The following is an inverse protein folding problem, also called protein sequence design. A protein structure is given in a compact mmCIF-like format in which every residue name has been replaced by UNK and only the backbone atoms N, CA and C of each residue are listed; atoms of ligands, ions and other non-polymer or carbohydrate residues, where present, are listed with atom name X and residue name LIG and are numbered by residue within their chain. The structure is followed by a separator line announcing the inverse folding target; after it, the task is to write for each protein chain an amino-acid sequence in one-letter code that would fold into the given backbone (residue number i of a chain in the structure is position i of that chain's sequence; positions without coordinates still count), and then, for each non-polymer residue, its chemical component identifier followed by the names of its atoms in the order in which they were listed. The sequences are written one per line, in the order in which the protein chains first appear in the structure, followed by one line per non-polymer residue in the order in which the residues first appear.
data_IF_983333816564
#
_entry.id   IF_983333816564
#
_cell.length_a   1.000
_cell.length_b   1.000
_cell.length_c   1.000
_cell.angle_alpha   90.00
_cell.angle_beta   90.00
_cell.angle_gamma   90.00
#
_symmetry.space_group_name_H-M   'P 1'
#
loop_
_entity.id
_entity.type
_entity.pdbx_description
1 polymer ?
#
# COMPACT_ATOMS: atom_id res chain seq x y z
N UNK A 1 11.25 -24.14 -14.29
CA UNK A 1 9.79 -25.11 -13.46
C UNK A 1 9.48 -23.89 -12.55
N UNK A 2 8.15 -23.44 -12.93
CA UNK A 2 7.55 -22.26 -12.29
C UNK A 2 6.84 -22.68 -10.73
N UNK A 3 7.44 -22.04 -10.04
CA UNK A 3 7.27 -21.83 -8.61
C UNK A 3 5.77 -21.36 -8.01
N UNK A 4 5.05 -20.71 -8.78
CA UNK A 4 3.44 -20.63 -8.59
C UNK A 4 2.56 -21.73 -9.01
N UNK A 5 1.94 -22.13 -7.86
CA UNK A 5 0.37 -22.75 -7.96
C UNK A 5 -0.90 -22.28 -8.93
N UNK A 6 -0.24 -20.75 -9.60
CA UNK A 6 -1.28 -20.07 -10.45
C UNK A 6 -0.45 -20.01 -11.79
N UNK A 7 0.51 -20.51 -12.08
CA UNK A 7 1.22 -20.78 -13.83
C UNK A 7 1.10 -22.23 -13.92
N UNK A 8 0.43 -21.85 -14.90
CA UNK A 8 0.80 -23.50 -15.33
C UNK A 8 1.21 -23.85 -17.10
N UNK A 9 1.59 -24.47 -17.39
CA UNK A 9 2.28 -24.87 -19.12
C UNK A 9 1.30 -25.57 -19.66
N UNK A 10 0.79 -24.73 -20.71
CA UNK A 10 -0.55 -25.66 -21.94
C UNK A 10 0.07 -25.76 -22.84
N UNK A 11 -0.70 -27.07 -23.58
CA UNK A 11 -0.19 -27.13 -25.08
C UNK A 11 -1.89 -27.11 -25.78
N UNK A 12 -1.59 -27.11 -27.06
CA UNK A 12 -2.91 -27.62 -27.95
C UNK A 12 -3.61 -28.72 -27.35
N UNK A 13 -3.87 -30.02 -26.30
CA UNK A 13 -4.65 -30.42 -25.77
C UNK A 13 -5.30 -30.40 -25.42
N UNK A 14 -4.71 -29.09 -24.33
CA UNK A 14 -5.59 -28.92 -22.75
C UNK A 14 -5.57 -27.48 -23.14
N UNK A 15 -5.40 -26.39 -24.24
CA UNK A 15 -5.82 -25.14 -24.33
C UNK A 15 -7.09 -24.50 -23.87
N UNK A 16 -8.20 -26.24 -24.74
CA UNK A 16 -9.52 -25.12 -24.36
C UNK A 16 -10.13 -25.72 -23.13
N UNK A 17 -9.75 -26.46 -22.71
CA UNK A 17 -9.77 -26.71 -20.81
C UNK A 17 -9.60 -25.81 -20.14
N UNK A 18 -8.05 -25.29 -20.15
CA UNK A 18 -7.47 -24.67 -19.51
C UNK A 18 -7.61 -23.51 -19.63
N UNK A 19 -7.65 -22.90 -20.85
CA UNK A 19 -7.81 -21.19 -21.37
C UNK A 19 -9.04 -21.25 -22.06
N UNK A 20 -9.95 -21.55 -22.27
CA UNK A 20 -11.09 -21.45 -22.85
C UNK A 20 -12.20 -21.55 -21.89
N UNK A 21 -12.19 -22.29 -21.31
CA UNK A 21 -13.43 -23.31 -19.97
C UNK A 21 -12.94 -22.68 -18.97
N UNK A 22 -11.81 -22.89 -18.28
CA UNK A 22 -11.23 -22.55 -17.57
C UNK A 22 -11.08 -20.35 -16.87
N UNK A 23 -11.29 -19.74 -18.25
CA UNK A 23 -11.75 -18.31 -17.85
C UNK A 23 -12.91 -17.55 -18.05
N UNK A 24 -13.60 -18.79 -18.00
CA UNK A 24 -15.26 -18.77 -17.07
C UNK A 24 -15.32 -18.88 -15.86
N UNK A 25 -14.35 -19.50 -15.27
CA UNK A 25 -14.48 -19.54 -13.77
C UNK A 25 -13.32 -18.48 -13.26
N UNK A 26 -12.36 -18.03 -13.89
CA UNK A 26 -11.54 -17.23 -13.44
C UNK A 26 -10.82 -16.45 -14.08
N UNK A 27 -10.32 -15.41 -14.99
CA UNK A 27 -9.39 -14.59 -15.81
C UNK A 27 -7.94 -15.61 -16.04
N UNK A 28 -8.13 -15.41 -17.61
CA UNK A 28 -6.34 -16.57 -17.76
C UNK A 28 -5.57 -15.50 -18.43
N UNK A 29 -4.88 -15.06 -18.03
CA UNK A 29 -3.62 -14.68 -19.05
C UNK A 29 -2.64 -15.53 -19.73
N UNK A 30 -2.37 -15.88 -20.95
CA UNK A 30 -1.81 -16.75 -21.67
C UNK A 30 -0.40 -16.12 -22.12
N UNK A 31 0.29 -16.29 -21.69
CA UNK A 31 2.13 -15.71 -22.33
C UNK A 31 2.70 -16.87 -23.41
N UNK A 32 2.69 -16.53 -24.33
CA UNK A 32 2.99 -17.45 -25.47
C UNK A 32 4.84 -16.22 -25.88
N UNK A 33 5.86 -17.60 -25.62
CA UNK A 33 6.95 -17.70 -25.27
C UNK A 33 7.74 -18.53 -26.26
N UNK A 34 9.13 -18.20 -25.88
CA UNK A 34 10.24 -19.28 -26.45
C UNK A 34 11.26 -19.21 -26.12
N UNK A 35 12.51 -19.84 -25.77
CA UNK A 35 13.47 -20.36 -24.82
C UNK A 35 14.52 -19.52 -25.60
N UNK A 36 14.87 -19.23 -26.59
CA UNK A 36 15.22 -17.79 -27.21
C UNK A 36 14.73 -16.54 -27.44
N UNK A 37 14.09 -16.45 -26.97
CA UNK A 37 13.13 -14.86 -26.43
C UNK A 37 13.57 -13.95 -25.48
N UNK A 38 14.66 -13.33 -25.46
CA UNK A 38 15.52 -12.54 -24.18
C UNK A 38 14.32 -12.03 -23.38
N UNK A 39 13.34 -11.00 -24.27
CA UNK A 39 12.52 -10.38 -23.38
C UNK A 39 11.65 -11.34 -22.43
N UNK A 40 11.25 -11.97 -22.82
CA UNK A 40 10.56 -13.22 -22.52
C UNK A 40 11.13 -13.75 -21.10
N UNK A 41 12.16 -13.64 -21.06
CA UNK A 41 12.97 -14.41 -19.90
C UNK A 41 12.41 -13.16 -18.69
N UNK A 42 12.77 -11.83 -19.24
CA UNK A 42 12.24 -10.74 -17.98
C UNK A 42 11.00 -10.65 -17.50
N UNK A 43 10.26 -11.05 -18.63
CA UNK A 43 8.70 -11.18 -18.46
C UNK A 43 8.37 -12.44 -17.55
N UNK A 44 8.59 -13.37 -17.71
CA UNK A 44 7.98 -14.46 -16.91
C UNK A 44 8.40 -14.54 -15.38
N UNK A 45 9.28 -13.89 -14.57
CA UNK A 45 9.50 -13.42 -13.38
C UNK A 45 8.80 -12.57 -12.77
N UNK A 46 8.34 -11.78 -13.17
CA UNK A 46 6.91 -10.53 -13.08
C UNK A 46 5.57 -11.06 -13.13
N UNK A 47 5.31 -12.32 -14.50
CA UNK A 47 4.20 -13.18 -14.56
C UNK A 47 3.79 -13.69 -13.34
N UNK A 48 5.17 -14.72 -13.00
CA UNK A 48 5.01 -15.84 -11.75
C UNK A 48 5.03 -14.97 -10.22
N UNK A 49 5.39 -13.73 -10.05
CA UNK A 49 5.21 -12.76 -9.52
C UNK A 49 3.51 -11.92 -9.21
N UNK A 50 2.96 -11.81 -10.45
CA UNK A 50 1.79 -11.70 -10.41
C UNK A 50 0.57 -12.29 -10.25
N UNK A 51 0.51 -13.77 -10.83
CA UNK A 51 0.53 -14.48 -10.24
C UNK A 51 -0.14 -15.12 -8.64
N UNK A 52 1.02 -15.19 -8.34
CA UNK A 52 0.91 -15.62 -6.75
C UNK A 52 0.33 -14.35 -5.97
N UNK A 53 0.00 -12.83 -6.59
CA UNK A 53 -0.34 -12.01 -5.68
C UNK A 53 -1.66 -11.76 -6.02
N UNK A 54 -2.24 -12.77 -7.30
CA UNK A 54 -3.58 -12.64 -7.34
C UNK A 54 -4.30 -13.63 -6.54
N UNK A 55 -3.19 -14.60 -6.05
CA UNK A 55 -3.97 -15.76 -5.41
C UNK A 55 -5.12 -16.39 -5.55
N UNK A 56 -4.77 -17.20 -6.75
CA UNK A 56 -6.14 -17.96 -7.57
C UNK A 56 -7.41 -17.11 -8.48
N UNK A 57 -7.08 -15.76 -7.99
CA UNK A 57 -8.33 -14.65 -9.07
C UNK A 57 -7.96 -14.61 -10.70
N UNK A 58 -5.84 -14.69 -11.17
CA UNK A 58 -6.02 -14.89 -12.05
C UNK A 58 -4.99 -16.81 -12.42
N UNK A 59 -5.10 -16.57 -13.61
CA UNK A 59 -4.14 -17.90 -13.62
C UNK A 59 -3.29 -17.66 -14.88
N UNK A 60 -1.95 -17.68 -14.94
CA UNK A 60 -0.92 -17.62 -16.02
C UNK A 60 -0.66 -18.86 -16.78
N UNK A 61 -1.08 -18.75 -17.76
CA UNK A 61 -0.94 -19.89 -19.05
C UNK A 61 0.14 -19.56 -19.46
N UNK A 62 1.37 -20.45 -19.90
CA UNK A 62 2.55 -20.38 -21.09
C UNK A 62 2.30 -21.29 -21.62
N UNK A 63 2.16 -20.68 -22.50
CA UNK A 63 2.65 -21.67 -23.96
C UNK A 63 3.68 -21.45 -24.98
N UNK A 64 4.69 -22.76 -25.09
CA UNK A 64 6.06 -22.36 -25.67
C UNK A 64 5.58 -22.76 -27.30
N UNK A 65 5.61 -21.61 -27.80
CA UNK A 65 5.54 -21.59 -28.88
C UNK A 65 6.43 -22.08 -30.46
N UNK A 66 7.79 -22.47 -30.20
CA UNK A 66 8.65 -23.66 -30.67
C UNK A 66 8.10 -24.84 -30.49
N UNK A 67 7.14 -25.18 -29.90
CA UNK A 67 6.34 -27.18 -29.73
C UNK A 67 5.06 -27.02 -29.82
N UNK A 68 4.25 -25.71 -29.78
CA UNK A 68 2.91 -25.32 -29.84
C UNK A 68 2.26 -24.56 -31.41
N UNK A 69 3.55 -24.90 -32.42
CA UNK A 69 3.76 -24.19 -33.68
C UNK A 69 2.03 -24.09 -34.20
N UNK A 70 1.45 -25.15 -34.30
CA UNK A 70 -0.07 -24.85 -34.92
C UNK A 70 -0.80 -24.43 -33.88
N UNK A 71 -0.80 -24.31 -32.67
CA UNK A 71 -1.65 -23.46 -32.04
C UNK A 71 -0.91 -22.29 -31.83
N UNK A 72 -0.22 -21.41 -32.09
CA UNK A 72 0.49 -20.71 -31.98
C UNK A 72 0.23 -19.87 -33.67
N UNK A 73 0.18 -20.65 -34.33
CA UNK A 73 -0.14 -19.70 -36.07
C UNK A 73 -2.05 -19.40 -35.80
N UNK A 74 -2.87 -20.74 -35.30
CA UNK A 74 -4.29 -20.62 -34.94
C UNK A 74 -4.27 -19.18 -34.31
N UNK A 75 -3.91 -18.96 -33.53
CA UNK A 75 -3.93 -17.99 -32.37
C UNK A 75 -3.08 -16.61 -33.16
N UNK A 76 -2.73 -16.81 -34.34
CA UNK A 76 -2.30 -15.56 -34.94
C UNK A 76 -1.05 -15.09 -33.95
N UNK A 77 -0.33 -15.62 -33.44
CA UNK A 77 0.75 -14.93 -32.53
C UNK A 77 2.16 -14.91 -33.73
N UNK A 78 2.89 -13.68 -33.74
CA UNK A 78 3.13 -12.92 -34.79
C UNK A 78 4.89 -12.13 -34.32
N UNK A 79 4.61 -12.59 -32.95
CA UNK A 79 6.07 -12.15 -32.64
C UNK A 79 6.03 -12.38 -31.07
N UNK A 80 6.57 -12.22 -30.24
CA UNK A 80 7.24 -13.02 -28.85
C UNK A 80 8.09 -11.73 -28.01
N UNK A 81 7.62 -11.86 -26.18
CA UNK A 81 6.38 -12.33 -25.88
C UNK A 81 5.25 -11.93 -26.64
N UNK A 82 4.01 -12.83 -26.90
CA UNK A 82 2.66 -11.92 -26.91
C UNK A 82 1.62 -12.69 -26.13
N UNK A 83 1.29 -11.61 -24.86
CA UNK A 83 0.23 -12.02 -23.98
C UNK A 83 -0.96 -11.38 -24.15
N UNK A 84 -2.24 -12.47 -23.78
CA UNK A 84 -3.25 -12.47 -24.23
C UNK A 84 -4.62 -12.94 -22.70
N UNK A 85 -5.03 -11.77 -23.09
CA UNK A 85 -6.21 -12.12 -21.63
C UNK A 85 -7.27 -12.73 -21.71
N UNK A 86 -7.76 -13.70 -21.27
CA UNK A 86 -9.41 -14.24 -21.65
C UNK A 86 -9.96 -14.48 -20.61
N UNK A 87 -11.22 -14.11 -20.29
CA UNK A 87 -12.55 -14.00 -19.80
C UNK A 87 -13.53 -14.60 -20.51
N UNK A 88 -14.10 -15.23 -19.20
CA UNK A 88 -16.06 -15.72 -20.32
C UNK A 88 -15.30 -16.55 -21.50
N UNK A 89 -14.66 -17.15 -21.75
CA UNK A 89 -13.85 -17.77 -22.86
C UNK A 89 -14.08 -17.10 -24.00
N UNK A 90 -14.01 -15.60 -23.74
CA UNK A 90 -12.94 -14.70 -24.75
C UNK A 90 -11.97 -14.17 -24.90
N UNK A 91 -10.83 -13.45 -26.02
CA UNK A 91 -9.78 -12.75 -25.56
C UNK A 91 -10.56 -11.05 -25.27
N UNK A 92 -9.76 -10.48 -23.69
CA UNK A 92 -10.66 -9.28 -23.16
C UNK A 92 -9.61 -8.59 -24.19
N UNK A 93 -7.93 -8.58 -23.77
CA UNK A 93 -7.03 -7.77 -24.45
C UNK A 93 -6.16 -8.05 -24.42
N UNK A 94 -4.64 -7.90 -25.04
CA UNK A 94 -3.25 -8.26 -25.07
C UNK A 94 -2.36 -7.19 -25.43
N UNK A 95 -1.31 -7.30 -25.00
CA UNK A 95 -0.13 -6.90 -25.27
C UNK A 95 1.21 -7.66 -25.78
N UNK A 96 1.76 -6.80 -26.27
CA UNK A 96 3.01 -7.25 -27.28
C UNK A 96 4.26 -6.68 -26.67
N UNK A 97 5.04 -7.94 -26.42
CA UNK A 97 6.78 -7.14 -25.77
C UNK A 97 6.59 -7.53 -24.31
N UNK A 98 8.04 -7.59 -23.78
CA UNK A 98 7.74 -7.39 -21.91
C UNK A 98 7.63 -5.67 -21.72
N UNK A 99 6.58 -5.91 -21.39
CA UNK A 99 6.04 -4.75 -19.84
C UNK A 99 7.11 -4.50 -18.66
N UNK A 100 7.28 -3.78 -18.00
CA UNK A 100 7.11 -3.83 -16.81
C UNK A 100 6.18 -4.23 -15.63
N UNK A 101 6.32 -4.14 -14.48
CA UNK A 101 5.07 -5.34 -13.66
C UNK A 101 4.19 -4.01 -13.49
N UNK A 102 4.35 -2.70 -13.28
CA UNK A 102 3.42 -1.64 -13.49
C UNK A 102 2.45 -2.09 -14.46
N UNK A 103 3.35 -2.14 -15.82
CA UNK A 103 2.60 -1.77 -16.76
C UNK A 103 1.52 -3.08 -17.16
N UNK A 104 1.91 -4.26 -16.75
CA UNK A 104 1.25 -5.78 -16.62
C UNK A 104 -0.11 -5.72 -15.83
N UNK A 105 0.25 -4.45 -14.27
CA UNK A 105 -1.09 -4.37 -13.82
C UNK A 105 -2.21 -3.68 -13.90
N UNK A 106 -1.53 -2.51 -14.68
CA UNK A 106 -2.68 -1.81 -15.27
C UNK A 106 -3.36 -2.03 -16.54
N UNK A 107 -2.34 -3.08 -17.17
CA UNK A 107 -3.41 -4.28 -18.17
C UNK A 107 -4.43 -4.81 -17.78
N UNK A 108 -4.10 -5.54 -16.36
CA UNK A 108 -4.87 -6.49 -15.60
C UNK A 108 -5.95 -5.50 -15.08
N UNK A 109 -5.85 -4.89 -14.64
CA UNK A 109 -6.75 -3.64 -13.87
C UNK A 109 -7.93 -3.45 -14.76
N UNK A 110 -7.69 -2.86 -15.66
CA UNK A 110 -8.48 -2.08 -17.18
C UNK A 110 -9.92 -3.55 -17.52
N UNK A 111 -8.76 -5.10 -17.45
CA UNK A 111 -10.20 -5.72 -18.21
C UNK A 111 -10.38 -6.56 -16.69
N UNK A 112 -10.33 -6.38 -15.41
CA UNK A 112 -10.13 -6.84 -14.00
C UNK A 112 -10.41 -6.44 -12.93
N UNK A 113 -12.25 -6.19 -13.01
CA UNK A 113 -12.33 -4.59 -11.90
C UNK A 113 -11.97 -6.17 -10.52
N UNK A 114 -11.46 -5.50 -9.76
CA UNK A 114 -10.89 -6.04 -8.36
C UNK A 114 -11.82 -5.65 -7.14
N UNK A 115 -12.78 -6.42 -6.61
CA UNK A 115 -13.90 -6.31 -5.93
C UNK A 115 -13.22 -5.41 -4.47
N UNK A 116 -11.65 -5.76 -4.45
CA UNK A 116 -11.50 -4.92 -3.61
C UNK A 116 -11.42 -3.10 -3.65
N UNK A 117 -10.85 -2.76 -5.08
CA UNK A 117 -11.03 -1.77 -5.59
C UNK A 117 -12.10 -1.11 -5.23
N UNK A 118 -13.24 -1.79 -5.63
CA UNK A 118 -14.70 -0.99 -5.20
C UNK A 118 -15.09 -0.75 -4.09
N UNK A 119 -14.51 -1.57 -3.15
CA UNK A 119 -14.47 -1.39 -1.71
C UNK A 119 -14.22 -0.45 -0.77
N UNK A 120 -12.74 -0.11 -1.61
CA UNK A 120 -12.12 0.41 -1.01
C UNK A 120 -12.80 2.32 -1.13
N UNK A 121 -13.24 2.36 -2.86
CA UNK A 121 -13.95 3.44 -2.95
C UNK A 121 -14.89 3.69 -2.33
N UNK A 122 -15.75 2.64 -1.72
CA UNK A 122 -16.95 2.68 -0.52
C UNK A 122 -16.03 3.18 0.72
N UNK A 123 -14.65 2.36 1.16
CA UNK A 123 -14.36 3.25 2.31
C UNK A 123 -14.51 4.83 2.48
N UNK A 124 -13.36 5.09 1.26
CA UNK A 124 -13.06 6.59 0.99
C UNK A 124 -14.44 7.13 1.46
N UNK A 125 -15.85 7.35 0.76
CA UNK A 125 -17.26 7.66 0.90
C UNK A 125 -17.55 7.16 1.83
N UNK A 126 -17.53 6.38 2.95
CA UNK A 126 -18.09 5.87 4.32
C UNK A 126 -17.15 7.18 5.39
N UNK A 127 -15.59 7.02 4.91
CA UNK A 127 -15.62 8.32 5.71
C UNK A 127 -15.63 9.45 5.77
N UNK A 128 -15.42 10.12 4.42
CA UNK A 128 -16.45 11.21 4.06
C UNK A 128 -17.51 11.34 4.37
N UNK A 129 -18.29 10.50 4.90
CA UNK A 129 -19.72 11.04 5.71
C UNK A 129 -19.87 10.68 7.07
N UNK A 130 -18.55 10.29 7.91
CA UNK A 130 -18.69 9.87 9.12
C UNK A 130 -18.77 8.63 9.72
N UNK A 131 -18.81 7.77 8.24
CA UNK A 131 -19.86 6.42 9.09
C UNK A 131 -18.73 5.54 9.59
N UNK A 132 -17.89 5.34 10.81
CA UNK A 132 -16.41 5.41 10.87
C UNK A 132 -16.60 3.65 10.72
N UNK A 133 -17.91 3.39 11.68
CA UNK A 133 -18.23 1.89 11.38
C UNK A 133 -18.27 1.11 10.31
N UNK A 134 -18.86 1.23 9.19
CA UNK A 134 -19.35 0.77 8.27
C UNK A 134 -17.81 0.85 7.34
N UNK A 135 -17.06 1.97 7.42
CA UNK A 135 -16.03 1.96 6.71
C UNK A 135 -15.26 0.75 6.90
N UNK A 136 -15.37 0.95 8.51
CA UNK A 136 -14.31 -0.45 9.30
C UNK A 136 -15.08 -2.02 8.70
N UNK A 137 -16.14 -2.06 8.61
CA UNK A 137 -16.71 -3.07 8.39
C UNK A 137 -16.08 -3.62 6.86
N UNK A 138 -16.49 -2.51 5.99
CA UNK A 138 -16.07 -2.41 4.39
C UNK A 138 -14.20 -3.02 4.21
N UNK A 139 -13.53 -2.16 4.91
CA UNK A 139 -11.91 -2.25 4.79
C UNK A 139 -12.11 -3.74 5.35
N UNK A 140 -12.67 -4.35 6.43
CA UNK A 140 -12.11 -5.59 6.79
C UNK A 140 -12.32 -6.57 5.36
N UNK A 141 -13.54 -6.26 4.64
CA UNK A 141 -13.57 -7.02 3.83
C UNK A 141 -13.10 -6.60 2.48
N UNK A 142 -12.57 -5.62 2.31
CA UNK A 142 -11.14 -5.29 1.30
C UNK A 142 -10.47 -6.02 1.40
N UNK A 143 -9.80 -6.35 2.46
CA UNK A 143 -8.27 -6.98 3.37
C UNK A 143 -8.16 -7.98 3.24
N UNK A 144 -9.83 -9.19 3.51
CA UNK A 144 -9.99 -10.28 3.55
C UNK A 144 -9.64 -10.87 1.84
N UNK A 145 -10.65 -9.87 1.00
CA UNK A 145 -9.97 -9.89 -0.52
C UNK A 145 -8.83 -9.99 -0.61
N UNK A 146 -8.23 -9.40 -0.18
CA UNK A 146 -6.60 -8.88 -1.49
C UNK A 146 -5.95 -8.94 -0.03
N UNK A 147 -5.14 -9.91 0.92
CA UNK A 147 -4.47 -9.34 1.52
C UNK A 147 -2.86 -9.25 1.21
N UNK A 148 -2.57 -9.09 0.21
CA UNK A 148 -1.00 -8.97 -0.15
C UNK A 148 -1.04 -7.33 -1.41
N UNK A 149 -2.40 -7.00 -1.42
CA UNK A 149 -2.60 -5.73 -1.97
C UNK A 149 -2.01 -4.47 -1.22
N UNK A 150 -0.56 -3.78 -1.58
CA UNK A 150 0.07 -2.98 -1.09
C UNK A 150 -1.61 -1.62 -0.44
N UNK A 151 -2.04 -1.51 -1.51
CA UNK A 151 -3.22 -0.43 -1.71
C UNK A 151 -4.30 -0.79 -0.55
N UNK A 152 -4.89 -1.87 -0.65
CA UNK A 152 -5.68 -2.68 0.53
C UNK A 152 -4.97 -2.39 1.86
N UNK A 153 -4.03 -3.21 2.27
CA UNK A 153 -3.05 -3.26 2.96
C UNK A 153 -3.23 -1.22 3.88
N UNK A 154 -2.66 -0.37 3.13
CA UNK A 154 -2.73 0.94 3.83
C UNK A 154 -3.84 1.75 4.39
N UNK A 155 -5.14 1.43 2.94
CA UNK A 155 -6.23 1.80 3.35
C UNK A 155 -7.15 1.14 4.60
N UNK A 156 -6.66 -0.26 4.91
CA UNK A 156 -7.15 -0.86 6.01
C UNK A 156 -6.22 -0.70 6.99
N UNK A 157 -5.10 0.24 7.50
CA UNK A 157 -4.33 0.28 8.18
C UNK A 157 -4.96 1.83 8.52
N UNK A 158 -5.14 3.10 7.63
CA UNK A 158 -5.67 4.14 7.61
C UNK A 158 -6.99 4.08 8.41
N UNK A 159 -8.02 3.02 7.92
CA UNK A 159 -9.25 2.69 9.04
C UNK A 159 -9.06 2.35 10.21
N UNK A 160 -8.55 1.13 10.19
CA UNK A 160 -7.57 0.93 11.73
C UNK A 160 -7.57 1.89 12.58
N UNK A 161 -6.53 2.71 12.11
CA UNK A 161 -5.89 4.10 12.78
C UNK A 161 -6.83 4.98 13.30
N UNK A 162 -7.87 5.29 12.55
CA UNK A 162 -9.10 6.45 12.85
C UNK A 162 -10.20 5.37 13.85
N UNK A 163 -10.18 4.24 13.67
CA UNK A 163 -10.93 3.63 14.72
C UNK A 163 -10.57 3.08 16.24
N UNK A 164 -9.47 3.72 16.56
CA UNK A 164 -8.55 3.21 17.54
C UNK A 164 -7.55 1.86 17.71
N UNK A 165 -7.90 1.09 16.54
CA UNK A 165 -6.93 -0.07 16.70
C UNK A 165 -5.74 0.16 16.30
N UNK A 166 -4.90 0.03 17.24
CA UNK A 166 -3.09 0.70 16.96
C UNK A 166 -2.30 -0.73 16.89
N UNK A 167 -3.24 -1.73 17.59
CA UNK A 167 -2.00 -3.05 17.63
C UNK A 167 -2.45 -3.51 15.99
N UNK A 168 -3.34 -3.37 14.75
CA UNK A 168 -3.97 -3.96 14.15
C UNK A 168 -2.91 -2.87 12.62
N UNK A 169 -2.57 -1.89 13.24
CA UNK A 169 -2.05 -0.93 12.58
C UNK A 169 -0.11 -1.39 12.85
N UNK A 170 0.00 -1.37 13.70
CA UNK A 170 1.22 -2.06 14.33
C UNK A 170 1.73 -3.42 12.78
N UNK A 171 0.68 -4.60 13.26
CA UNK A 171 0.76 -5.67 12.79
C UNK A 171 0.74 -5.71 11.01
N UNK A 172 0.18 -4.61 10.11
CA UNK A 172 0.01 -4.63 9.04
C UNK A 172 0.73 -3.94 8.47
N UNK A 173 1.74 -2.66 8.71
CA UNK A 173 2.91 -2.02 8.51
C UNK A 173 4.28 -2.71 8.95
N UNK A 174 4.17 -3.72 10.04
CA UNK A 174 5.44 -4.29 10.31
C UNK A 174 5.56 -5.89 8.93
N UNK A 175 4.28 -6.03 8.74
CA UNK A 175 4.16 -7.37 7.86
C UNK A 175 4.56 -6.90 6.06
N UNK A 176 4.50 -5.82 5.96
CA UNK A 176 4.87 -5.03 4.40
C UNK A 176 6.70 -5.35 4.32
N UNK A 177 6.55 -5.73 2.75
CA UNK A 177 7.91 -6.39 2.38
C UNK A 177 8.85 -4.80 2.38
N UNK A 178 10.48 -5.49 2.63
CA UNK A 178 11.19 -4.14 2.65
C UNK A 178 11.28 -3.16 1.91
N UNK A 179 10.93 -3.82 0.29
CA UNK A 179 10.86 -1.82 -0.58
C UNK A 179 9.47 -1.03 -0.23
N UNK A 180 8.22 -1.55 0.42
CA UNK A 180 7.17 -0.99 0.86
C UNK A 180 7.58 -0.51 2.13
N UNK A 181 8.59 -0.75 2.85
CA UNK A 181 8.62 -0.06 3.93
C UNK A 181 9.05 1.59 3.72
N UNK A 182 9.51 1.34 2.83
CA UNK A 182 10.66 2.90 2.12
C UNK A 182 9.30 3.97 1.09
N UNK A 183 7.83 3.52 1.71
CA UNK A 183 6.66 4.04 0.82
C UNK A 183 6.68 5.30 1.91
N UNK A 184 6.10 6.35 0.58
CA UNK A 184 5.79 7.71 1.85
C UNK A 184 4.75 7.89 2.51
N UNK A 185 3.87 7.17 1.97
CA UNK A 185 2.37 6.63 2.83
C UNK A 185 2.52 5.41 3.86
N UNK A 186 3.40 4.63 3.99
CA UNK A 186 3.58 4.09 5.22
C UNK A 186 4.59 4.49 6.23
N UNK A 187 5.58 5.86 5.86
CA UNK A 187 6.06 6.41 6.67
C UNK A 187 4.51 7.72 7.60
N UNK A 188 4.08 8.12 6.50
CA UNK A 188 2.95 8.71 7.04
C UNK A 188 2.12 8.21 7.85
N UNK A 189 1.62 7.07 7.92
CA UNK A 189 0.68 6.06 8.85
C UNK A 189 1.56 5.65 10.27
N UNK A 190 2.96 5.28 9.82
CA UNK A 190 3.97 5.04 11.25
C UNK A 190 3.54 6.02 12.10
N UNK A 191 4.17 7.64 11.38
CA UNK A 191 4.06 8.81 12.01
C UNK A 191 3.18 8.70 12.99
N UNK A 192 1.86 8.93 12.26
CA UNK A 192 0.51 8.89 12.70
C UNK A 192 0.15 8.07 13.79
N UNK A 193 0.53 7.19 13.73
CA UNK A 193 0.66 5.83 15.12
C UNK A 193 0.75 6.03 16.41
N UNK A 194 2.55 6.50 15.86
CA UNK A 194 2.98 7.13 16.81
C UNK A 194 2.59 7.98 17.78
N UNK A 195 1.61 8.83 17.05
CA UNK A 195 1.20 9.58 18.01
C UNK A 195 -0.17 9.46 18.81
N UNK A 196 -0.86 8.65 18.00
CA UNK A 196 -2.20 8.09 18.17
C UNK A 196 -1.85 7.62 19.67
N UNK A 197 -0.97 6.40 19.62
CA UNK A 197 -0.57 5.73 20.68
C UNK A 197 -0.43 6.89 21.94
N UNK A 198 0.33 7.94 21.86
CA UNK A 198 0.95 8.98 22.61
C UNK A 198 -0.45 10.00 23.26
N UNK A 199 -1.49 10.52 22.66
CA UNK A 199 -2.01 10.98 22.58
C UNK A 199 -3.34 10.03 23.47
N UNK A 200 -3.15 8.41 23.46
CA UNK A 200 -4.10 7.69 23.76
C UNK A 200 -3.87 7.23 25.46
N UNK A 201 -2.32 7.52 25.19
CA UNK A 201 -2.05 7.35 27.05
C UNK A 201 -2.26 9.09 27.42
N UNK A 202 -2.00 10.20 27.20
CA UNK A 202 -2.50 11.41 27.91
C UNK A 202 -3.41 11.37 28.64
N UNK A 203 -2.92 12.47 29.68
CA UNK A 203 -4.10 13.22 30.72
C UNK A 203 -5.27 13.82 29.48
N UNK A 204 -6.40 14.34 29.37
CA UNK A 204 -7.60 14.63 28.58
C UNK A 204 -6.71 15.87 28.94
N UNK A 205 -7.16 16.52 27.41
CA UNK A 205 -7.14 18.35 27.00
C UNK A 205 -6.88 19.21 28.04
N UNK A 206 -7.97 19.20 28.83
CA UNK A 206 -8.31 20.00 30.00
C UNK A 206 -7.34 19.44 31.13
N UNK A 207 -6.84 18.36 31.65
CA UNK A 207 -6.44 18.24 32.33
C UNK A 207 -4.87 18.99 32.06
N UNK A 208 -4.46 18.58 30.60
CA UNK A 208 -2.98 19.54 30.49
C UNK A 208 -3.61 20.45 30.15
N UNK A 209 -4.11 21.47 29.75
CA UNK A 209 -4.01 23.30 30.36
C UNK A 209 -4.48 23.34 31.64
N UNK A 210 -4.79 22.90 32.37
CA UNK A 210 -4.57 22.92 34.13
C UNK A 210 -3.54 22.77 34.11
N UNK A 211 -2.66 21.35 34.04
CA UNK A 211 -1.02 21.45 34.37
C UNK A 211 -0.24 22.62 33.54
N UNK A 212 -0.93 23.48 32.27
CA UNK A 212 0.20 24.02 31.58
C UNK A 212 0.04 25.63 32.38
N UNK A 213 -1.49 25.76 32.70
CA UNK A 213 -1.15 27.24 33.56
C UNK A 213 -0.11 26.93 35.26
N UNK A 214 -0.38 25.75 35.73
CA UNK A 214 -0.04 25.80 36.87
C UNK A 214 1.67 25.90 36.46
N UNK A 215 2.11 25.08 35.50
CA UNK A 215 3.85 25.01 35.17
C UNK A 215 3.61 24.51 33.74
N UNK A 216 3.72 25.74 33.30
CA UNK A 216 3.76 26.42 31.46
C UNK A 216 5.40 25.41 30.83
N UNK A 217 6.54 25.18 32.35
CA UNK A 217 7.72 24.31 31.58
C UNK A 217 7.49 22.69 31.82
N UNK A 218 6.29 22.58 32.20
CA UNK A 218 6.11 21.08 32.65
C UNK A 218 6.35 20.11 30.69
N UNK A 219 7.55 19.73 30.98
CA UNK A 219 7.78 18.79 29.69
C UNK A 219 6.89 17.55 29.52
N UNK A 220 6.39 16.75 30.01
CA UNK A 220 4.84 15.89 29.63
C UNK A 220 3.93 16.54 29.24
N UNK A 221 3.62 17.82 29.49
CA UNK A 221 2.21 18.27 29.60
C UNK A 221 2.18 19.11 28.26
N UNK A 222 3.11 19.56 28.10
CA UNK A 222 4.12 20.03 26.71
C UNK A 222 4.15 18.86 25.52
N UNK A 223 4.54 17.77 25.42
CA UNK A 223 4.93 17.03 24.76
C UNK A 223 3.29 16.20 24.69
N UNK A 224 2.42 15.99 25.49
CA UNK A 224 0.96 15.06 25.11
C UNK A 224 0.23 16.36 24.55
N UNK A 225 -0.02 17.42 24.60
CA UNK A 225 -0.60 18.70 24.64
C UNK A 225 -0.08 18.68 22.37
N UNK A 226 1.27 18.95 22.36
CA UNK A 226 1.78 18.41 20.80
C UNK A 226 1.15 17.21 20.20
N UNK A 227 0.62 15.97 20.88
CA UNK A 227 0.53 14.86 20.08
C UNK A 227 -0.82 15.00 20.07
N UNK A 228 -1.91 15.46 20.82
CA UNK A 228 -3.30 16.11 20.60
C UNK A 228 -3.13 17.29 19.41
N UNK A 229 -2.41 17.79 19.26
CA UNK A 229 -2.65 19.30 18.50
C UNK A 229 -1.81 18.85 16.73
N UNK A 230 -0.98 17.76 16.75
CA UNK A 230 -0.68 16.84 15.62
C UNK A 230 -1.98 16.29 15.59
N UNK A 231 -2.45 15.34 16.09
CA UNK A 231 -3.83 14.43 15.81
C UNK A 231 -5.25 15.34 15.53
N UNK A 232 -5.29 16.54 16.06
CA UNK A 232 -5.58 17.23 15.23
C UNK A 232 -5.88 18.19 13.99
N UNK A 233 -4.37 18.35 13.46
CA UNK A 233 -4.13 18.95 12.08
C UNK A 233 -3.22 19.97 12.36
N UNK A 234 -3.18 20.40 13.71
CA UNK A 234 -2.60 21.37 13.96
C UNK A 234 -0.93 21.65 14.25
N UNK A 235 -0.74 21.29 13.54
CA UNK A 235 0.84 21.37 12.88
C UNK A 235 1.79 22.13 13.40
N UNK A 236 1.27 23.13 12.84
CA UNK A 236 2.20 24.54 13.15
C UNK A 236 2.19 24.87 14.74
N UNK A 237 1.24 24.66 15.69
CA UNK A 237 1.07 24.91 16.92
C UNK A 237 1.98 23.57 18.15
N UNK A 238 1.68 22.17 17.45
CA UNK A 238 2.65 21.23 17.96
C UNK A 238 4.03 21.63 17.58
N UNK A 239 4.25 22.03 16.24
CA UNK A 239 5.87 22.59 16.10
C UNK A 239 6.23 23.25 17.30
N UNK A 240 5.54 24.39 17.35
CA UNK A 240 6.08 25.55 18.22
C UNK A 240 6.07 24.92 19.47
N UNK A 241 5.03 24.45 19.89
CA UNK A 241 5.41 23.78 21.58
C UNK A 241 6.54 22.85 21.36
N UNK A 242 7.16 22.08 20.37
CA UNK A 242 7.88 20.77 20.45
C UNK A 242 9.74 21.25 20.05
N UNK A 243 9.22 22.79 19.84
CA UNK A 243 10.44 23.62 19.47
C UNK A 243 10.91 24.07 20.46
N UNK A 244 9.54 25.21 21.31
CA UNK A 244 10.00 25.03 22.90
C UNK A 244 10.12 23.98 24.28
N UNK A 245 9.90 23.24 24.08
CA UNK A 245 10.17 21.77 24.34
C UNK A 245 11.26 21.16 24.39
N UNK A 246 12.03 21.72 23.13
CA UNK A 246 13.37 21.15 22.65
C UNK A 246 14.78 21.54 22.92
N UNK A 247 14.53 22.94 23.12
CA UNK A 247 15.18 23.93 23.37
C UNK A 247 15.48 24.17 24.71
N UNK A 248 14.21 23.60 25.84
CA UNK A 248 13.93 23.62 26.91
C UNK A 248 14.67 22.69 27.91
N UNK A 249 14.27 21.63 27.22
CA UNK A 249 14.54 20.20 27.73
C UNK A 249 14.79 19.26 26.19
N UNK A 250 15.94 19.27 26.26
CA UNK A 250 16.37 18.60 24.80
C UNK A 250 16.47 17.11 24.73
N UNK A 251 17.03 16.46 26.43
CA UNK A 251 16.98 14.98 26.71
C UNK A 251 15.85 14.22 26.86
N UNK A 252 14.33 15.24 27.50
CA UNK A 252 12.96 14.24 27.46
C UNK A 252 12.47 13.36 26.69
N UNK A 253 12.65 12.19 27.08
CA UNK A 253 12.09 11.19 26.74
C UNK A 253 12.50 10.24 25.37
N UNK A 254 14.05 10.27 25.82
CA UNK A 254 15.12 10.28 24.79
C UNK A 254 14.88 10.92 23.46
N UNK A 255 15.22 11.88 23.83
CA UNK A 255 14.80 12.85 22.25
C UNK A 255 14.06 13.49 21.76
N UNK A 256 11.91 13.00 22.79
CA UNK A 256 11.01 12.13 22.02
C UNK A 256 10.62 14.06 21.41
N UNK A 257 10.91 14.88 21.80
CA UNK A 257 11.12 16.82 21.18
C UNK A 257 11.32 16.40 19.56
N UNK A 258 12.53 15.99 19.02
CA UNK A 258 13.18 15.85 18.35
C UNK A 258 12.77 14.97 17.65
N UNK A 259 11.97 13.56 17.85
CA UNK A 259 11.51 12.71 17.21
C UNK A 259 10.32 13.18 16.48
N UNK A 260 9.16 13.68 17.43
CA UNK A 260 8.00 14.18 17.14
C UNK A 260 8.16 15.21 15.91
N UNK A 261 8.92 16.36 15.57
CA UNK A 261 9.30 17.28 15.23
C UNK A 261 9.34 16.61 13.48
N UNK A 262 10.43 15.58 13.43
CA UNK A 262 10.81 14.87 12.04
C UNK A 262 9.23 13.72 11.90
N UNK A 263 8.78 13.20 12.71
CA UNK A 263 7.30 12.81 12.82
C UNK A 263 6.30 13.59 11.83
N UNK A 264 6.29 14.76 12.54
CA UNK A 264 5.25 16.23 11.81
C UNK A 264 6.00 16.05 10.12
N UNK A 265 7.33 16.24 10.01
CA UNK A 265 8.04 16.34 8.66
C UNK A 265 7.25 15.03 8.09
N UNK A 266 7.57 14.28 8.14
CA UNK A 266 7.15 12.85 7.53
C UNK A 266 5.49 13.04 6.78
N UNK A 267 5.11 13.21 8.10
CA UNK A 267 3.38 13.63 8.19
C UNK A 267 3.16 14.43 6.62
N UNK A 268 3.66 15.89 6.34
CA UNK A 268 3.27 16.67 5.55
C UNK A 268 4.58 16.39 4.55
N UNK A 269 4.99 15.17 4.26
CA UNK A 269 5.30 14.20 3.08
C UNK A 269 6.78 15.17 3.10
N UNK A 270 7.51 15.28 3.98
CA UNK A 270 8.85 16.55 3.58
C UNK A 270 8.81 18.01 2.56
N UNK A 271 7.72 17.97 2.65
CA UNK A 271 7.44 19.30 1.42
C UNK A 271 6.52 20.62 2.42
N UNK A 272 6.53 21.59 1.67
CA UNK A 272 5.74 22.88 1.93
C UNK A 272 6.57 23.86 2.61
N UNK A 273 6.12 25.20 2.79
CA UNK A 273 6.73 26.25 3.68
C UNK A 273 7.09 25.86 5.25
N UNK A 274 5.97 25.51 5.57
CA UNK A 274 5.96 24.63 6.93
C UNK A 274 7.26 23.97 7.32
N UNK A 275 7.50 23.09 6.23
CA UNK A 275 8.31 22.04 6.77
C UNK A 275 9.52 22.80 6.40
N UNK A 276 10.31 23.47 5.76
CA UNK A 276 11.02 24.52 5.29
C UNK A 276 11.61 25.59 6.26
N UNK A 277 11.07 26.05 6.91
CA UNK A 277 11.10 27.42 7.88
C UNK A 277 11.56 26.10 9.39
N UNK A 278 9.98 25.08 9.28
CA UNK A 278 11.01 24.52 10.81
C UNK A 278 12.15 23.82 10.91
N UNK A 279 12.83 22.99 9.63
CA UNK A 279 13.99 22.56 9.39
C UNK A 279 14.95 23.24 9.79
N UNK A 280 15.21 24.83 9.34
CA UNK A 280 15.81 25.87 9.95
C UNK A 280 15.89 26.33 11.18
N UNK A 281 14.62 26.27 11.74
CA UNK A 281 14.14 26.36 13.78
C UNK A 281 15.03 25.18 14.01
N UNK A 282 14.86 23.75 13.35
CA UNK A 282 15.10 22.90 14.25
C UNK A 282 17.27 22.70 14.58
N UNK A 283 17.31 22.92 13.27
CA UNK A 283 18.68 23.18 13.22
C UNK A 283 19.81 24.31 14.08
N UNK A 284 19.13 25.28 13.90
CA UNK A 284 19.20 26.44 14.69
C UNK A 284 19.31 25.86 16.24
N UNK A 285 18.28 24.88 16.66
CA UNK A 285 17.60 24.60 18.47
C UNK A 285 18.90 23.47 18.69
N UNK A 286 19.30 22.60 18.07
CA UNK A 286 20.22 21.63 18.17
C UNK A 286 21.95 21.95 18.32
N UNK A 287 22.45 23.09 17.67
CA UNK A 287 23.64 24.11 17.62
C UNK A 287 23.38 25.31 18.39
#
# INVERSE_FOLDING_TARGET
MSKSQFVIDVNTADFVKVVIEGSHKQPVLVDFWANWCAPCRSLSPILDKIAAAYNGKLIIAKVNTDQEQQLASQLGIRSLPTVRLFINGKAAGEFMGALPEAGVREFLERHIPQVSNKLLRQVDTLLAQGNLQQAVAVAEQAYADNTNDIKTQLVYAKVKLTSGDYSEVERILAALPLPEQSNPEVKVLQAKLFFARIAAQAPSQEQLRQNLIANPKDSASNYHMAAYQIMAGAYQDALDTLLTLLRRDRNYGDDAARKAILGIFNILENKGDLVARYRAKLTNALF
#
